data_IF_638189270484
#
_entry.id   IF_638189270484
#
_cell.length_a   1.000
_cell.length_b   1.000
_cell.length_c   1.000
_cell.angle_alpha   90.00
_cell.angle_beta   90.00
_cell.angle_gamma   90.00
#
_symmetry.space_group_name_H-M   'P 1'
#
loop_
_entity.id
_entity.type
_entity.pdbx_description
1 polymer ?
#
# COMPACT_ATOMS: atom_id res chain seq x y z
N UNK A 1 24.64 10.87 -7.66
CA UNK A 1 23.13 10.98 -7.19
C UNK A 1 22.45 12.48 -7.30
N UNK A 2 21.21 11.93 -8.05
CA UNK A 2 20.46 13.40 -8.42
C UNK A 2 19.98 13.39 -6.53
N UNK A 3 20.05 14.85 -5.89
CA UNK A 3 20.08 15.08 -4.69
C UNK A 3 18.64 15.31 -4.54
N UNK A 4 17.84 14.79 -4.01
CA UNK A 4 16.55 14.89 -3.54
C UNK A 4 16.37 16.49 -3.16
N UNK A 5 15.47 17.23 -3.96
CA UNK A 5 14.63 18.47 -3.25
C UNK A 5 14.76 18.37 -2.06
N UNK A 6 15.18 19.08 -1.15
CA UNK A 6 15.10 19.17 0.80
C UNK A 6 13.54 18.92 0.50
N UNK A 7 13.17 18.07 1.50
CA UNK A 7 11.64 17.95 1.98
C UNK A 7 11.01 19.60 1.77
N UNK A 8 10.29 19.51 1.21
CA UNK A 8 9.32 20.95 0.93
C UNK A 8 9.10 21.06 2.64
N UNK A 9 9.95 22.30 3.29
CA UNK A 9 9.78 22.18 4.59
C UNK A 9 8.76 22.79 5.32
N UNK A 10 7.96 21.65 5.62
CA UNK A 10 6.29 22.26 6.16
C UNK A 10 5.74 23.57 6.15
N UNK A 11 5.95 24.17 5.03
CA UNK A 11 5.01 24.91 4.25
C UNK A 11 3.62 24.64 4.02
N UNK A 12 3.13 24.43 4.64
CA UNK A 12 1.49 24.29 4.66
C UNK A 12 0.64 24.54 3.60
N UNK A 13 0.73 26.09 2.77
CA UNK A 13 0.05 26.67 1.57
C UNK A 13 0.65 25.52 0.55
N UNK A 14 2.11 24.57 0.56
CA UNK A 14 1.95 23.61 -0.53
C UNK A 14 1.88 22.28 0.02
N UNK A 15 1.09 22.04 0.94
CA UNK A 15 1.00 20.56 1.39
C UNK A 15 -0.70 19.97 0.93
N UNK A 16 -0.28 20.07 -0.76
CA UNK A 16 -1.86 19.51 -1.46
C UNK A 16 -2.42 18.28 -1.05
N UNK A 17 -1.77 17.24 -0.03
CA UNK A 17 -2.17 16.32 0.35
C UNK A 17 -2.51 15.97 1.59
N UNK A 18 -2.42 16.93 2.51
CA UNK A 18 -2.85 17.24 3.71
C UNK A 18 -4.16 18.16 3.31
N UNK A 19 -4.21 19.02 2.32
CA UNK A 19 -4.98 19.86 2.16
C UNK A 19 -6.46 19.22 1.36
N UNK A 20 -5.82 17.55 0.41
CA UNK A 20 -7.16 17.54 0.26
C UNK A 20 -7.69 16.19 0.86
N UNK A 21 -7.02 15.87 1.59
CA UNK A 21 -7.32 15.00 2.92
C UNK A 21 -8.56 15.81 4.27
N UNK A 22 -8.10 16.75 4.07
CA UNK A 22 -9.21 17.30 5.00
C UNK A 22 -10.21 18.15 4.20
N UNK A 23 -10.08 18.50 2.83
CA UNK A 23 -11.22 18.60 2.53
C UNK A 23 -12.11 17.52 1.88
N UNK A 24 -11.52 16.42 1.69
CA UNK A 24 -12.84 15.41 1.32
C UNK A 24 -13.09 14.46 2.93
N UNK A 25 -12.14 14.94 3.88
CA UNK A 25 -13.38 14.49 5.15
C UNK A 25 -14.01 15.29 5.61
N UNK A 26 -14.12 16.49 5.05
CA UNK A 26 -15.66 17.15 5.86
C UNK A 26 -16.88 17.09 5.16
N UNK A 27 -16.70 16.10 3.82
CA UNK A 27 -17.52 15.59 2.96
C UNK A 27 -18.17 14.21 3.39
N UNK A 28 -16.86 12.94 3.44
CA UNK A 28 -17.18 11.94 3.69
C UNK A 28 -15.72 11.69 5.43
N UNK A 29 -16.76 12.04 6.09
CA UNK A 29 -15.91 11.61 7.61
C UNK A 29 -15.36 10.46 7.79
N UNK A 30 -15.63 9.67 6.83
CA UNK A 30 -15.37 8.40 6.90
C UNK A 30 -14.06 7.66 5.99
N UNK A 31 -13.52 8.76 5.43
CA UNK A 31 -12.68 8.64 4.59
C UNK A 31 -11.58 8.00 4.80
N UNK A 32 -11.23 6.91 3.84
CA UNK A 32 -10.27 5.90 4.28
C UNK A 32 -9.23 6.01 3.41
N UNK A 33 -8.15 6.82 4.01
CA UNK A 33 -6.65 7.07 2.77
C UNK A 33 -5.49 5.77 2.56
N UNK A 34 -6.33 4.71 2.51
CA UNK A 34 -5.90 3.34 2.56
C UNK A 34 -6.51 2.68 1.15
N UNK A 35 -7.82 3.09 0.99
CA UNK A 35 -8.93 3.15 0.23
C UNK A 35 -10.23 4.58 -0.25
N UNK A 36 -9.48 5.07 -1.13
CA UNK A 36 -10.11 6.43 -1.46
C UNK A 36 -11.59 6.55 -2.22
N UNK A 37 -12.13 5.75 -2.49
CA UNK A 37 -13.41 5.40 -2.70
C UNK A 37 -14.50 4.78 -1.46
N UNK A 38 -13.72 4.24 -0.44
CA UNK A 38 -14.56 3.90 0.96
C UNK A 38 -15.62 5.24 1.38
N UNK A 39 -17.06 5.03 1.79
CA UNK A 39 -17.88 5.72 2.22
C UNK A 39 -18.10 5.35 3.79
N UNK A 40 -18.93 6.04 4.49
CA UNK A 40 -20.08 5.69 5.40
C UNK A 40 -20.98 5.07 4.87
N UNK A 41 -21.67 3.76 5.75
CA UNK A 41 -21.32 3.62 7.62
C UNK A 41 -19.80 3.11 7.58
N UNK A 42 -18.65 3.91 8.68
CA UNK A 42 -17.73 2.99 8.93
C UNK A 42 -17.84 1.34 9.29
N UNK A 43 -17.13 0.33 8.67
CA UNK A 43 -17.18 -0.47 8.87
C UNK A 43 -16.02 -1.10 9.86
N UNK A 44 -16.02 -2.25 10.86
CA UNK A 44 -15.27 -2.25 11.66
C UNK A 44 -14.21 -3.37 11.50
N UNK A 45 -12.90 -3.76 11.72
CA UNK A 45 -12.00 -4.95 11.25
C UNK A 45 -12.17 -5.31 12.62
N UNK A 46 -11.34 -6.83 12.52
CA UNK A 46 -10.79 -7.33 14.14
C UNK A 46 -9.83 -7.16 14.69
N UNK A 47 -8.70 -6.27 13.62
CA UNK A 47 -7.82 -5.46 14.50
C UNK A 47 -8.37 -4.62 15.30
N UNK A 48 -9.49 -3.55 14.50
CA UNK A 48 -9.80 -2.31 15.12
C UNK A 48 -9.69 -1.13 14.42
N UNK A 49 -8.67 -1.58 13.28
CA UNK A 49 -8.33 -0.27 12.37
C UNK A 49 -8.68 -0.28 10.98
N UNK A 50 -9.92 0.40 11.05
CA UNK A 50 -10.37 -0.33 9.81
C UNK A 50 -10.04 0.79 8.34
N UNK A 51 -9.69 1.52 8.55
CA UNK A 51 -8.94 2.11 7.51
C UNK A 51 -8.19 3.78 8.38
N UNK A 52 -8.63 4.67 8.27
CA UNK A 52 -8.04 6.09 8.77
C UNK A 52 -7.30 6.45 9.79
N UNK A 53 -8.19 5.71 10.82
CA UNK A 53 -8.69 5.88 12.41
C UNK A 53 -8.77 4.26 13.53
N UNK A 54 -9.03 4.18 14.35
CA UNK A 54 -9.23 3.62 15.39
C UNK A 54 -10.80 3.31 15.31
N UNK A 55 -11.15 2.01 15.38
CA UNK A 55 -12.80 2.27 15.82
C UNK A 55 -12.78 0.31 16.18
N UNK A 56 -13.62 0.41 16.98
CA UNK A 56 -14.41 -1.10 17.33
C UNK A 56 -15.63 -0.34 17.97
N UNK A 57 -17.20 -1.01 17.60
CA UNK A 57 -17.86 -0.71 17.91
C UNK A 57 -18.36 -1.33 19.53
N UNK A 58 -19.39 -0.93 20.00
CA UNK A 58 -20.01 -1.79 21.27
C UNK A 58 -20.10 -3.12 21.14
N UNK A 59 -19.81 -3.70 22.10
CA UNK A 59 -19.57 -5.42 22.16
C UNK A 59 -18.86 -6.27 21.51
N UNK A 60 -17.96 -5.24 20.74
CA UNK A 60 -16.73 -5.58 19.69
C UNK A 60 -15.57 -6.00 20.99
N UNK A 61 -15.10 -7.12 20.22
CA UNK A 61 -13.74 -7.00 20.97
C UNK A 61 -12.52 -6.91 19.87
N UNK A 62 -10.80 -6.80 19.73
CA UNK A 62 -9.88 -6.95 18.99
C UNK A 62 -9.89 -8.20 19.66
N UNK A 63 -9.34 -8.93 18.63
CA UNK A 63 -9.45 -10.63 18.20
C UNK A 63 -8.04 -10.56 19.10
N UNK A 64 -7.21 -9.95 18.79
CA UNK A 64 -5.76 -10.04 19.47
C UNK A 64 -5.83 -9.63 21.06
N UNK A 65 -6.68 -8.94 21.53
CA UNK A 65 -7.21 -8.17 23.05
C UNK A 65 -7.81 -9.51 23.71
N UNK A 66 -8.58 -11.11 23.20
CA UNK A 66 -8.67 -12.02 23.15
C UNK A 66 -7.50 -12.91 24.39
N UNK A 67 -7.65 -13.31 25.91
CA UNK A 67 -6.92 -13.96 26.52
C UNK A 67 -6.65 -15.35 25.96
N UNK A 68 -7.33 -15.55 25.49
CA UNK A 68 -7.12 -17.14 24.67
C UNK A 68 -6.92 -17.17 23.49
N UNK A 69 -6.71 -16.27 22.68
CA UNK A 69 -5.84 -15.99 21.53
C UNK A 69 -4.36 -15.58 21.79
N UNK A 70 -4.49 -14.83 23.34
CA UNK A 70 -2.72 -14.78 23.33
C UNK A 70 -2.57 -15.84 24.15
N UNK A 71 -2.80 -16.67 24.81
CA UNK A 71 -2.34 -18.05 25.18
C UNK A 71 -2.61 -18.59 23.79
N UNK A 72 -2.74 -19.08 23.07
CA UNK A 72 -2.61 -20.04 22.28
C UNK A 72 -1.63 -19.63 21.07
N UNK A 73 -1.51 -18.28 21.06
CA UNK A 73 -0.10 -17.78 20.18
C UNK A 73 1.08 -17.86 21.15
N UNK A 74 1.30 -18.32 22.44
CA UNK A 74 1.85 -17.83 23.21
C UNK A 74 2.37 -15.81 24.01
N UNK A 75 1.62 -15.12 23.79
CA UNK A 75 1.62 -13.64 23.49
C UNK A 75 1.79 -13.35 24.62
N UNK A 76 2.39 -12.58 25.35
CA UNK A 76 1.93 -11.73 26.78
C UNK A 76 0.48 -11.34 26.83
N UNK A 77 -0.19 -11.18 27.80
CA UNK A 77 -1.32 -10.53 28.14
C UNK A 77 -1.16 -9.28 28.44
N UNK A 78 -1.27 -8.57 27.31
CA UNK A 78 -1.27 -7.24 27.32
C UNK A 78 -2.54 -6.66 26.41
N UNK A 79 -2.91 -5.19 25.97
CA UNK A 79 -3.44 -5.12 24.72
C UNK A 79 -2.56 -4.99 23.37
N UNK A 80 -3.25 -5.25 22.70
CA UNK A 80 -2.75 -5.21 21.00
C UNK A 80 -3.18 -3.78 20.74
N UNK A 81 -2.68 -3.19 19.58
CA UNK A 81 -2.35 -2.05 18.56
C UNK A 81 -1.52 -2.14 17.19
N UNK A 82 -2.13 -2.12 16.15
CA UNK A 82 -1.45 -2.18 14.78
C UNK A 82 -1.03 -1.37 15.01
N UNK A 83 -0.35 -0.32 15.36
CA UNK A 83 0.64 0.52 14.72
C UNK A 83 0.93 0.63 16.43
N UNK A 84 2.49 0.74 16.32
CA UNK A 84 3.13 0.97 17.50
C UNK A 84 2.93 2.66 18.42
N UNK A 85 2.40 2.88 19.59
CA UNK A 85 2.46 3.75 20.21
C UNK A 85 3.66 4.82 20.10
N UNK A 86 4.93 4.45 19.86
CA UNK A 86 5.76 4.88 20.74
C UNK A 86 6.65 5.02 18.54
N UNK A 87 7.56 5.88 18.55
CA UNK A 87 8.29 6.16 17.64
C UNK A 87 9.22 4.63 17.21
N UNK A 88 9.45 3.57 16.01
CA UNK A 88 10.19 2.25 16.14
C UNK A 88 11.39 3.46 15.56
N UNK A 89 11.65 4.12 15.04
CA UNK A 89 13.36 4.88 14.70
C UNK A 89 13.91 5.63 16.31
N UNK A 90 15.31 4.88 15.64
CA UNK A 90 15.98 6.14 17.10
C UNK A 90 15.81 7.55 16.86
N UNK A 91 15.22 8.08 18.27
CA UNK A 91 15.16 8.97 17.53
C UNK A 91 13.80 9.91 17.33
N UNK A 92 12.66 8.79 16.84
CA UNK A 92 11.60 9.32 15.62
C UNK A 92 11.74 9.55 14.71
N UNK A 93 12.82 9.32 13.78
CA UNK A 93 13.40 9.65 12.78
C UNK A 93 14.28 8.72 11.45
N UNK A 94 13.55 8.07 10.79
CA UNK A 94 14.15 6.89 9.56
C UNK A 94 15.58 7.89 8.91
N UNK A 95 16.34 7.87 9.08
CA UNK A 95 17.95 7.93 8.74
C UNK A 95 18.30 7.54 7.48
N UNK A 96 17.52 6.38 7.11
CA UNK A 96 17.65 5.89 5.73
C UNK A 96 18.07 6.36 4.52
N UNK A 97 18.94 6.08 3.47
CA UNK A 97 18.89 6.44 2.60
C UNK A 97 16.90 5.65 1.95
N UNK A 98 16.18 6.68 0.44
CA UNK A 98 15.63 6.53 0.12
C UNK A 98 15.65 4.79 -0.52
N UNK A 99 14.92 4.05 -0.47
CA UNK A 99 15.33 2.65 -0.81
C UNK A 99 15.40 2.46 -2.20
N UNK A 100 14.03 3.26 -2.81
CA UNK A 100 13.95 3.67 -4.39
C UNK A 100 15.09 3.73 -5.41
N UNK A 101 16.10 4.34 -4.32
CA UNK A 101 17.00 4.72 -5.38
C UNK A 101 18.65 3.98 -4.94
N UNK A 102 18.53 3.14 -3.57
CA UNK A 102 19.11 2.74 -3.00
C UNK A 102 19.57 1.19 -3.14
N UNK A 103 18.76 0.97 -2.63
CA UNK A 103 18.67 -0.70 -2.32
C UNK A 103 17.47 -1.97 -3.50
N UNK A 104 16.60 -1.01 -4.10
CA UNK A 104 15.79 -1.80 -4.60
C UNK A 104 16.54 -2.01 -6.21
N UNK A 105 17.28 -0.98 -7.04
CA UNK A 105 18.18 -1.24 -8.01
C UNK A 105 18.73 -2.49 -7.92
N UNK A 106 19.34 -2.51 -7.03
CA UNK A 106 20.33 -3.79 -6.63
C UNK A 106 19.65 -5.02 -6.33
N UNK A 107 18.31 -5.25 -5.83
CA UNK A 107 17.36 -6.11 -5.57
C UNK A 107 17.19 -7.06 -6.79
N UNK A 108 16.55 -5.80 -7.60
CA UNK A 108 16.21 -6.32 -9.34
C UNK A 108 17.28 -6.81 -9.74
N UNK A 109 18.68 -5.96 -10.09
CA UNK A 109 19.52 -6.75 -10.71
C UNK A 109 20.16 -7.86 -10.31
N UNK A 110 20.14 -8.36 -9.14
CA UNK A 110 20.39 -9.47 -8.33
C UNK A 110 19.14 -10.95 -8.26
N UNK A 111 17.75 -10.29 -8.78
CA UNK A 111 16.80 -11.01 -8.95
C UNK A 111 17.39 -12.17 -10.39
N UNK A 112 17.79 -13.38 -9.89
CA UNK A 112 18.91 -14.14 -11.60
C UNK A 112 17.22 -14.52 -12.34
N UNK A 113 15.96 -14.31 -11.56
CA UNK A 113 14.83 -14.52 -12.86
C UNK A 113 13.79 -13.56 -12.97
N UNK A 114 14.27 -12.27 -12.55
CA UNK A 114 13.32 -11.42 -12.68
C UNK A 114 11.92 -11.12 -11.83
N UNK A 115 12.05 -11.64 -11.08
CA UNK A 115 10.88 -11.98 -9.64
C UNK A 115 10.76 -10.65 -8.94
N UNK A 116 11.27 -9.46 -10.03
CA UNK A 116 10.66 -8.31 -8.66
C UNK A 116 9.50 -7.58 -9.19
N UNK A 117 8.43 -8.25 -8.08
CA UNK A 117 7.38 -6.95 -8.76
C UNK A 117 6.74 -5.75 -8.07
N UNK A 118 6.55 -4.80 -8.11
CA UNK A 118 5.89 -3.77 -7.72
C UNK A 118 4.51 -3.74 -7.82
N UNK A 119 3.12 -3.64 -6.85
CA UNK A 119 1.74 -4.05 -7.11
C UNK A 119 1.73 -3.10 -5.88
N UNK A 120 0.70 -2.31 -6.86
CA UNK A 120 0.29 -0.72 -6.45
C UNK A 120 -1.30 -0.44 -7.06
N UNK A 121 -2.06 0.01 -5.34
CA UNK A 121 -3.37 -0.24 -5.81
C UNK A 121 -4.11 1.38 -6.39
N UNK A 122 -4.65 1.25 -7.38
CA UNK A 122 -5.12 2.94 -7.48
C UNK A 122 -6.19 3.75 -6.92
N UNK A 123 -6.73 3.14 -5.70
CA UNK A 123 -7.35 3.85 -4.90
C UNK A 123 -6.47 4.25 -3.78
N UNK A 124 -5.13 3.58 -3.60
CA UNK A 124 -4.30 4.47 -2.47
C UNK A 124 -4.41 5.95 -2.28
N UNK A 125 -4.72 6.16 -1.52
CA UNK A 125 -4.54 7.67 -1.35
C UNK A 125 -2.71 8.34 -0.19
N UNK A 126 -2.95 7.39 0.44
CA UNK A 126 -1.90 7.58 1.10
C UNK A 126 -0.76 7.25 0.80
N UNK A 127 -0.29 6.60 -0.29
CA UNK A 127 0.62 6.33 -1.48
C UNK A 127 0.30 6.08 -2.84
N UNK A 128 0.53 6.97 -3.60
CA UNK A 128 -0.63 7.38 -4.12
C UNK A 128 0.47 6.56 -5.84
N UNK A 129 -0.66 6.11 -6.65
CA UNK A 129 0.16 4.83 -7.71
C UNK A 129 1.20 5.64 -8.99
N UNK A 130 1.12 7.55 -9.30
CA UNK A 130 1.47 8.22 -9.75
C UNK A 130 3.04 8.88 -8.81
N UNK A 131 2.69 8.54 -8.14
CA UNK A 131 4.19 8.50 -6.95
C UNK A 131 5.26 7.71 -7.14
N UNK A 132 4.72 6.54 -6.87
CA UNK A 132 5.33 4.71 -7.57
C UNK A 132 5.80 4.91 -8.61
N UNK A 133 4.95 5.02 -9.50
CA UNK A 133 5.56 5.56 -11.33
C UNK A 133 6.59 6.47 -11.35
N UNK A 134 7.01 7.80 -10.51
CA UNK A 134 7.86 9.07 -10.97
C UNK A 134 8.80 7.86 -10.21
N UNK A 135 8.74 7.70 -9.31
CA UNK A 135 10.08 7.18 -8.41
C UNK A 135 10.90 6.17 -9.44
N UNK A 136 9.68 5.13 -9.79
CA UNK A 136 10.54 4.24 -11.06
C UNK A 136 10.98 5.16 -12.00
N UNK A 137 10.41 6.07 -12.50
CA UNK A 137 11.07 6.31 -13.85
C UNK A 137 12.41 7.17 -12.99
N UNK A 138 12.44 7.76 -11.92
CA UNK A 138 13.19 8.24 -11.66
C UNK A 138 14.93 6.95 -10.97
N UNK A 139 14.47 5.87 -11.02
CA UNK A 139 15.08 5.13 -10.47
C UNK A 139 16.26 4.43 -11.88
N UNK A 140 17.05 4.14 -11.37
CA UNK A 140 18.70 3.44 -12.28
C UNK A 140 18.58 2.06 -12.11
N UNK A 141 18.43 1.09 -13.50
CA UNK A 141 18.76 -0.08 -12.88
C UNK A 141 18.76 -1.02 -14.52
N UNK A 142 20.04 -1.86 -14.43
CA UNK A 142 20.33 -2.75 -15.33
C UNK A 142 21.07 -1.28 -16.53
N UNK A 143 21.32 -0.49 -16.49
CA UNK A 143 22.10 0.27 -17.20
C UNK A 143 21.00 1.27 -17.63
N UNK A 144 19.97 1.28 -17.28
CA UNK A 144 18.60 2.40 -18.09
C UNK A 144 17.62 3.24 -16.77
N UNK A 145 17.46 4.30 -17.31
CA UNK A 145 16.61 4.96 -15.90
C UNK A 145 15.47 4.71 -16.67
N UNK A 146 14.16 4.43 -15.56
CA UNK A 146 12.83 4.47 -16.01
C UNK A 146 12.63 3.21 -16.86
N UNK A 147 10.66 2.97 -16.96
CA UNK A 147 10.66 2.27 -17.95
C UNK A 147 10.76 3.01 -19.06
N UNK A 148 11.39 2.23 -20.65
CA UNK A 148 11.18 2.97 -22.16
C UNK A 148 9.60 3.42 -22.09
N UNK A 149 8.93 2.99 -21.84
CA UNK A 149 7.32 3.66 -22.00
C UNK A 149 6.40 3.00 -21.25
N UNK A 150 5.51 4.16 -21.00
CA UNK A 150 4.56 3.92 -19.98
C UNK A 150 3.82 2.56 -19.47
N UNK A 151 3.83 1.91 -18.57
CA UNK A 151 2.96 0.82 -18.61
C UNK A 151 1.17 0.96 -19.35
N UNK A 152 1.20 0.02 -20.40
CA UNK A 152 -0.13 0.07 -20.80
C UNK A 152 -0.67 -1.27 -21.24
N UNK A 153 0.18 -2.41 -20.86
CA UNK A 153 -0.44 -3.90 -20.73
C UNK A 153 -1.28 -3.90 -20.04
N UNK A 154 -2.67 -4.62 -20.43
CA UNK A 154 -3.32 -4.78 -19.71
C UNK A 154 -2.87 -6.33 -18.40
N UNK A 155 -3.32 -5.51 -17.47
CA UNK A 155 -2.97 -6.77 -15.69
C UNK A 155 -4.24 -7.52 -16.16
N UNK A 156 -4.22 -8.88 -16.27
CA UNK A 156 -5.24 -9.89 -16.74
C UNK A 156 -5.24 -10.51 -15.35
N UNK A 157 -6.42 -10.80 -14.72
CA UNK A 157 -6.37 -11.90 -13.59
C UNK A 157 -7.35 -12.76 -14.18
N UNK A 158 -7.10 -14.48 -14.46
CA UNK A 158 -8.18 -15.09 -14.78
C UNK A 158 -9.38 -15.58 -14.19
N UNK A 159 -10.22 -15.90 -15.02
CA UNK A 159 -11.58 -16.53 -14.33
C UNK A 159 -11.62 -16.96 -13.88
N UNK A 160 -11.43 -17.65 -12.63
CA UNK A 160 -12.00 -19.02 -11.45
C UNK A 160 -13.30 -19.75 -11.74
N UNK A 161 -13.50 -21.00 -11.57
CA UNK A 161 -14.73 -21.28 -11.30
C UNK A 161 -15.29 -21.02 -10.19
N UNK A 162 -16.50 -20.20 -10.28
CA UNK A 162 -17.30 -19.78 -8.76
C UNK A 162 -17.71 -20.80 -8.11
N UNK A 163 -17.25 -20.88 -6.62
CA UNK A 163 -17.59 -22.21 -6.01
C UNK A 163 -16.64 -22.45 -4.38
N UNK A 164 -15.60 -21.16 -4.20
CA UNK A 164 -15.08 -20.90 -3.18
C UNK A 164 -15.85 -19.33 -2.89
N UNK A 165 -16.44 -18.87 -2.07
CA UNK A 165 -17.34 -17.62 -1.35
C UNK A 165 -15.93 -17.07 -0.87
N UNK A 166 -14.89 -17.61 0.03
CA UNK A 166 -13.51 -17.35 0.56
C UNK A 166 -12.80 -16.57 -0.24
N UNK A 167 -12.91 -17.02 -1.43
CA UNK A 167 -11.77 -16.71 -2.52
C UNK A 167 -12.48 -15.84 -4.11
N UNK A 168 -13.69 -15.60 -3.90
CA UNK A 168 -14.17 -14.46 -4.46
C UNK A 168 -13.63 -13.20 -5.19
N UNK A 169 -13.29 -13.02 -5.98
CA UNK A 169 -12.20 -11.85 -6.84
C UNK A 169 -12.56 -11.57 -7.85
N UNK A 170 -12.20 -10.15 -8.08
CA UNK A 170 -12.38 -9.55 -9.56
C UNK A 170 -11.80 -10.27 -10.28
N UNK A 171 -12.15 -11.33 -11.78
CA UNK A 171 -11.41 -11.10 -12.75
C UNK A 171 -11.09 -10.32 -14.35
N UNK A 172 -10.53 -10.90 -15.33
CA UNK A 172 -10.54 -10.15 -16.16
C UNK A 172 -9.70 -8.96 -16.25
N UNK A 173 -9.43 -7.73 -17.12
CA UNK A 173 -8.48 -6.92 -17.06
C UNK A 173 -8.85 -6.04 -15.60
N UNK A 174 -7.56 -6.28 -15.02
CA UNK A 174 -7.76 -5.23 -13.25
C UNK A 174 -6.45 -4.31 -13.44
N UNK A 175 -6.05 -3.61 -14.23
CA UNK A 175 -5.09 -2.62 -14.78
C UNK A 175 -4.18 -2.97 -15.67
N UNK A 176 -3.22 -2.46 -15.16
CA UNK A 176 -1.91 -1.88 -16.20
C UNK A 176 -0.54 -2.80 -15.66
N UNK A 177 -0.29 -3.13 -16.25
CA UNK A 177 1.23 -3.83 -16.26
C UNK A 177 2.56 -3.76 -17.06
N UNK A 178 3.29 -3.79 -16.40
CA UNK A 178 4.50 -3.63 -17.61
C UNK A 178 5.92 -4.06 -17.10
N UNK A 179 6.75 -5.32 -17.47
CA UNK A 179 7.98 -5.95 -17.39
C UNK A 179 9.08 -5.44 -18.07
N UNK A 180 9.89 -4.71 -17.13
CA UNK A 180 11.07 -4.53 -18.33
C UNK A 180 12.33 -4.62 -17.79
N UNK A 181 13.69 -5.33 -17.75
CA UNK A 181 14.50 -5.58 -17.50
C UNK A 181 15.00 -5.76 -15.94
N UNK A 182 13.82 -7.40 -15.68
CA UNK A 182 13.77 -8.35 -15.03
C UNK A 182 12.97 -7.11 -13.46
N UNK A 183 12.09 -5.96 -13.85
CA UNK A 183 11.15 -5.59 -12.35
C UNK A 183 9.67 -5.93 -13.61
N UNK A 184 8.74 -6.23 -12.91
CA UNK A 184 7.16 -6.05 -13.26
C UNK A 184 6.35 -5.09 -11.80
N UNK A 185 5.91 -3.82 -13.04
CA UNK A 185 4.87 -3.27 -12.53
C UNK A 185 3.60 -3.44 -12.58
N UNK A 186 2.56 -3.82 -11.22
CA UNK A 186 1.14 -3.61 -11.21
C UNK A 186 0.58 -2.81 -10.92
N UNK A 187 0.04 -2.09 -11.85
CA UNK A 187 -1.24 -0.82 -11.12
C UNK A 187 -2.07 -1.55 -10.95
N UNK A 188 -3.04 -2.23 -10.39
CA UNK A 188 -4.21 -3.01 -9.60
C UNK A 188 -4.80 -1.61 -10.03
N UNK A 189 -6.25 -1.75 -10.87
CA UNK A 189 -7.52 -1.15 -10.77
C UNK A 189 -8.40 -1.48 -9.49
N UNK A 190 -8.76 -0.55 -8.99
CA UNK A 190 -9.70 -0.71 -7.51
C UNK A 190 -9.15 -1.21 -6.33
N UNK A 191 -7.28 -1.57 -6.47
CA UNK A 191 -6.65 -1.84 -5.44
C UNK A 191 -6.66 -0.91 -3.95
N UNK A 192 -6.81 -1.24 -2.84
CA UNK A 192 -6.47 -0.35 -1.86
C UNK A 192 -4.86 -0.41 -1.67
N UNK A 193 -4.19 0.38 -0.49
CA UNK A 193 -3.28 0.38 -0.05
C UNK A 193 -2.56 -1.37 0.23
N UNK A 194 -3.89 -2.11 0.25
CA UNK A 194 -3.86 -3.66 0.65
C UNK A 194 -3.91 -4.45 -0.83
N UNK A 195 -3.01 -4.02 -1.57
CA UNK A 195 -3.64 -4.71 -2.67
C UNK A 195 -4.30 -6.62 -2.86
N UNK A 196 -3.72 -6.87 -1.76
CA UNK A 196 -3.58 -8.72 -2.01
C UNK A 196 -5.41 -9.14 -1.49
N UNK A 197 -5.73 -7.80 -0.44
CA UNK A 197 -7.08 -7.77 -0.40
C UNK A 197 -8.53 -7.44 -0.98
N UNK A 198 -7.97 -7.01 -2.05
CA UNK A 198 -9.13 -6.11 -2.54
C UNK A 198 -9.14 -7.18 -4.37
N UNK A 199 -7.74 -7.92 -4.39
CA UNK A 199 -7.50 -8.56 -6.49
C UNK A 199 -6.76 -9.90 -5.51
N UNK A 200 -7.07 -10.75 -6.38
CA UNK A 200 -6.01 -11.75 -6.29
C UNK A 200 -5.34 -12.14 -7.55
N UNK A 201 -4.58 -11.11 -7.12
CA UNK A 201 -2.98 -10.72 -8.42
C UNK A 201 -2.31 -11.88 -7.81
N UNK A 202 -2.08 -12.78 -9.03
CA UNK A 202 -1.29 -13.96 -8.91
C UNK A 202 -0.42 -13.96 -10.86
N UNK A 203 0.63 -13.97 -10.90
CA UNK A 203 1.64 -14.20 -12.24
C UNK A 203 2.25 -15.44 -11.87
#
# INVERSE_FOLDING_TARGET
MPQFPESITENKTCDVWEAIYDAVSLVNPCFNIYHATDTCPLLYDVLGFPGSFEYTPEGATIYFNRTDVQRAINAPSKPWSECSPREVFVGGQDNSQPSSFTVIPSVIEKSRNGRTIIAHGDLDYILITNGTLLSIQNMTWNGDQGFSSPPSEPLVVPYSQVGNLAAMGGAGILGKTRTERGLTLEAVLWGSRSVFRDACVYK
#
